data_IF_473053254822
#
_entry.id   IF_473053254822
#
_cell.length_a   1.000
_cell.length_b   1.000
_cell.length_c   1.000
_cell.angle_alpha   90.00
_cell.angle_beta   90.00
_cell.angle_gamma   90.00
#
_symmetry.space_group_name_H-M   'P 1'
#
loop_
_entity.id
_entity.type
_entity.pdbx_description
1 polymer ?
#
# COMPACT_ATOMS: atom_id res chain seq x y z
N UNK A 1 -27.71 -15.23 14.29
CA UNK A 1 -27.25 -13.86 13.93
C UNK A 1 -27.10 -13.92 12.41
N UNK A 2 -27.73 -13.18 11.64
CA UNK A 2 -27.48 -12.96 10.24
C UNK A 2 -26.26 -11.90 9.58
N UNK A 3 -25.16 -13.15 9.47
CA UNK A 3 -24.06 -12.04 9.12
C UNK A 3 -24.05 -11.29 7.65
N UNK A 4 -24.11 -9.85 7.82
CA UNK A 4 -24.07 -9.14 6.94
C UNK A 4 -23.00 -9.31 6.29
N UNK A 5 -23.06 -9.51 4.98
CA UNK A 5 -21.50 -9.56 4.24
C UNK A 5 -21.17 -8.59 4.00
N UNK A 6 -22.14 -6.99 3.87
CA UNK A 6 -21.70 -5.62 3.78
C UNK A 6 -21.31 -5.19 4.74
N UNK A 7 -19.52 -4.49 4.45
CA UNK A 7 -19.08 -3.32 5.42
C UNK A 7 -18.38 -2.57 4.85
N UNK A 8 -19.21 -0.81 5.74
CA UNK A 8 -19.20 -0.05 5.01
C UNK A 8 -17.94 0.88 6.07
N UNK A 9 -16.94 1.16 5.68
CA UNK A 9 -15.87 1.83 6.43
C UNK A 9 -15.36 3.11 5.30
N UNK A 10 -14.62 3.69 6.20
CA UNK A 10 -13.62 5.12 6.02
C UNK A 10 -12.34 4.65 5.81
N UNK A 11 -11.56 5.17 4.78
CA UNK A 11 -10.35 4.78 4.58
C UNK A 11 -9.18 5.10 5.22
N UNK A 12 -9.39 6.67 5.54
CA UNK A 12 -8.10 7.16 6.19
C UNK A 12 -8.46 6.61 7.67
N UNK A 13 -9.69 6.49 8.27
CA UNK A 13 -9.92 6.45 10.04
C UNK A 13 -9.90 4.60 9.58
N UNK A 14 -10.12 3.85 9.34
CA UNK A 14 -9.48 2.30 9.50
C UNK A 14 -8.02 1.76 8.95
N UNK A 15 -7.62 2.46 7.94
CA UNK A 15 -6.41 2.57 7.54
C UNK A 15 -5.22 2.53 8.83
N UNK A 16 -5.72 3.89 9.10
CA UNK A 16 -5.13 4.51 10.58
C UNK A 16 -4.81 3.48 11.75
N UNK A 17 -5.75 2.38 11.84
CA UNK A 17 -5.86 1.27 12.92
C UNK A 17 -4.35 0.29 12.71
N UNK A 18 -4.02 0.17 11.37
CA UNK A 18 -3.36 -0.81 10.64
C UNK A 18 -2.06 -0.16 9.90
N UNK A 19 -1.99 0.96 10.36
CA UNK A 19 -0.69 1.58 9.88
C UNK A 19 -0.94 1.94 8.30
N UNK A 20 -2.24 2.42 7.97
CA UNK A 20 -2.31 2.36 6.45
C UNK A 20 -2.92 1.50 5.39
N UNK A 21 -3.62 -0.07 6.21
CA UNK A 21 -4.01 -0.90 6.07
C UNK A 21 -5.19 -1.41 6.28
N UNK A 22 -5.88 -1.35 4.98
CA UNK A 22 -7.19 -1.49 4.70
C UNK A 22 -7.93 -2.93 4.81
N UNK A 23 -7.00 -4.12 4.28
CA UNK A 23 -7.19 -5.43 4.01
C UNK A 23 -6.24 -6.45 4.05
N UNK A 24 -6.27 -7.46 4.17
CA UNK A 24 -5.29 -8.29 4.60
C UNK A 24 -4.88 -9.52 5.41
N UNK A 25 -4.19 -10.41 5.69
CA UNK A 25 -4.04 -11.76 6.11
C UNK A 25 -3.86 -11.76 7.61
N UNK A 26 -3.53 -10.26 8.15
CA UNK A 26 -3.02 -9.77 9.58
C UNK A 26 -4.41 -9.10 10.38
N UNK A 27 -5.62 -9.04 9.55
CA UNK A 27 -6.60 -8.85 9.75
C UNK A 27 -7.03 -10.00 10.81
N UNK A 28 -8.29 -9.59 12.10
CA UNK A 28 -8.68 -10.58 12.44
C UNK A 28 -9.62 -11.85 11.35
N UNK A 29 -9.42 -13.07 12.17
CA UNK A 29 -10.54 -13.88 10.98
C UNK A 29 -12.18 -13.94 10.52
N UNK A 30 -12.59 -12.99 11.52
CA UNK A 30 -13.99 -12.98 11.83
C UNK A 30 -13.97 -11.14 11.59
N UNK A 31 -12.89 -10.74 11.07
CA UNK A 31 -12.82 -9.36 10.21
C UNK A 31 -13.06 -9.41 8.75
N UNK A 32 -14.59 -9.07 7.84
CA UNK A 32 -14.79 -9.00 6.39
C UNK A 32 -13.55 -8.43 5.52
N UNK A 33 -12.37 -7.80 5.95
CA UNK A 33 -11.46 -7.26 5.50
C UNK A 33 -10.59 -8.04 6.06
N UNK A 34 -10.30 -9.58 6.44
CA UNK A 34 -9.49 -10.53 6.40
C UNK A 34 -9.01 -10.92 4.69
N UNK A 35 -8.02 -11.35 4.52
CA UNK A 35 -7.78 -12.02 3.11
C UNK A 35 -6.08 -12.30 3.05
N UNK A 36 -6.28 -13.67 2.42
CA UNK A 36 -5.30 -14.46 2.26
C UNK A 36 -4.83 -14.05 0.81
N UNK A 37 -5.60 -13.32 -0.25
CA UNK A 37 -5.29 -13.00 -1.56
C UNK A 37 -4.69 -11.67 -2.03
N UNK A 38 -5.26 -10.90 -1.15
CA UNK A 38 -4.77 -9.42 -1.67
C UNK A 38 -4.73 -8.74 -0.35
N UNK A 39 -3.36 -7.41 -0.21
CA UNK A 39 -3.32 -6.42 0.47
C UNK A 39 -3.97 -5.70 0.58
N UNK A 40 -4.42 -4.35 0.48
CA UNK A 40 -5.16 -3.28 0.53
C UNK A 40 -4.50 -2.16 1.52
N UNK A 41 -3.94 -1.07 0.59
CA UNK A 41 -3.35 0.05 2.10
C UNK A 41 -3.73 1.55 1.01
N UNK A 42 -4.23 2.23 1.83
CA UNK A 42 -4.19 3.16 2.05
C UNK A 42 -3.23 4.60 2.64
N UNK A 43 -2.54 4.78 1.55
CA UNK A 43 -1.14 6.06 1.97
C UNK A 43 -2.00 7.28 1.72
N UNK A 44 -1.88 8.03 2.65
CA UNK A 44 -1.86 9.45 2.85
C UNK A 44 -0.39 10.09 3.18
N UNK A 45 0.33 10.97 2.60
CA UNK A 45 1.53 11.82 2.61
C UNK A 45 1.67 12.93 2.39
N UNK A 46 2.32 13.89 3.11
CA UNK A 46 2.77 15.22 3.21
C UNK A 46 3.51 15.09 2.50
N UNK A 47 3.84 16.64 1.71
CA UNK A 47 4.69 16.56 0.86
C UNK A 47 6.20 16.69 1.49
N UNK A 48 7.21 16.13 0.59
CA UNK A 48 8.43 15.47 1.35
C UNK A 48 9.03 14.21 2.06
N UNK A 49 7.30 13.51 2.11
CA UNK A 49 7.25 12.19 2.70
C UNK A 49 8.15 11.13 1.64
N UNK A 50 8.75 10.57 2.73
CA UNK A 50 9.61 9.65 1.93
C UNK A 50 9.60 8.31 2.66
N UNK A 51 10.32 7.07 1.95
CA UNK A 51 10.35 6.11 2.75
C UNK A 51 12.37 5.74 2.44
N UNK A 52 12.89 6.16 3.59
CA UNK A 52 14.37 6.03 3.18
C UNK A 52 15.19 4.54 2.87
N UNK A 53 14.75 3.54 3.67
CA UNK A 53 14.54 2.24 3.22
C UNK A 53 14.07 2.01 2.17
N UNK A 54 14.90 1.07 1.31
CA UNK A 54 14.25 0.39 -0.01
C UNK A 54 13.76 -0.91 0.94
N UNK A 55 12.32 -1.61 0.25
CA UNK A 55 11.82 -2.80 -0.14
C UNK A 55 12.53 -3.78 -0.60
N UNK A 56 13.21 -4.52 -0.26
CA UNK A 56 14.17 -5.47 -0.91
C UNK A 56 13.86 -6.73 -0.71
N UNK A 57 13.41 -7.61 -1.50
CA UNK A 57 12.99 -9.01 -1.93
C UNK A 57 11.56 -9.48 -1.84
N UNK A 58 11.07 -8.40 -2.09
CA UNK A 58 9.06 -8.79 -1.81
C UNK A 58 9.30 -9.84 -2.80
N UNK A 59 8.02 -10.90 -2.21
CA UNK A 59 7.79 -11.74 -2.97
C UNK A 59 6.36 -11.58 -3.20
N UNK A 60 5.88 -10.90 -3.27
CA UNK A 60 4.24 -10.04 -3.58
C UNK A 60 4.53 -9.59 -5.25
N UNK A 61 3.27 -9.42 -5.77
CA UNK A 61 3.34 -8.33 -6.91
C UNK A 61 2.52 -7.99 -5.99
N UNK A 62 3.06 -5.35 -6.60
CA UNK A 62 2.07 -4.87 -6.51
C UNK A 62 1.59 -3.70 -7.11
N UNK A 63 0.53 -3.58 -7.23
CA UNK A 63 -0.55 -1.82 -8.07
C UNK A 63 -0.12 -0.77 -6.34
N UNK A 64 0.30 0.24 -7.28
CA UNK A 64 0.23 1.59 -6.66
C UNK A 64 -0.51 2.49 -7.50
N UNK A 65 -1.64 2.84 -7.19
CA UNK A 65 -2.32 3.85 -8.21
C UNK A 65 -2.49 4.87 -7.57
N UNK A 66 -2.15 6.87 -8.24
CA UNK A 66 -2.22 7.80 -7.50
C UNK A 66 -3.70 7.80 -7.69
N UNK A 67 -4.10 8.10 -6.29
CA UNK A 67 -5.61 8.66 -5.77
C UNK A 67 -5.85 10.72 -6.30
N UNK A 68 -4.82 11.22 -5.35
CA UNK A 68 -4.06 12.34 -5.69
C UNK A 68 -2.97 12.84 -5.25
N UNK A 69 -2.37 14.05 -5.78
CA UNK A 69 -0.98 14.71 -5.77
C UNK A 69 -0.12 14.10 -6.98
N UNK A 70 1.24 13.71 -5.87
CA UNK A 70 2.16 13.62 -7.00
C UNK A 70 3.29 12.96 -6.09
N UNK A 71 3.62 11.96 -7.07
CA UNK A 71 4.30 11.04 -5.90
C UNK A 71 5.27 9.98 -6.54
N UNK A 72 6.53 9.68 -6.26
CA UNK A 72 7.53 8.93 -7.20
C UNK A 72 8.11 7.87 -6.65
N UNK A 73 7.98 7.12 -7.47
CA UNK A 73 8.53 5.48 -6.78
C UNK A 73 9.52 5.16 -7.71
N UNK A 74 11.22 4.73 -6.71
CA UNK A 74 12.28 4.81 -7.06
C UNK A 74 12.75 3.11 -7.34
N UNK A 75 12.52 2.73 -8.50
CA UNK A 75 13.56 1.25 -8.28
C UNK A 75 14.83 1.17 -8.88
N UNK A 76 15.74 0.27 -8.76
CA UNK A 76 17.08 0.01 -9.00
C UNK A 76 17.87 0.77 -10.27
N UNK A 77 16.96 0.87 -11.32
CA UNK A 77 17.33 1.37 -12.49
C UNK A 77 16.55 2.74 -13.50
N UNK A 78 15.77 3.39 -12.61
CA UNK A 78 14.49 4.06 -12.74
C UNK A 78 13.93 4.52 -11.66
N UNK A 79 13.15 5.90 -12.08
CA UNK A 79 12.02 6.45 -11.25
C UNK A 79 10.57 6.53 -12.22
N UNK A 80 9.59 5.91 -11.24
CA UNK A 80 8.48 6.55 -12.03
C UNK A 80 8.05 7.45 -11.49
N UNK A 81 7.37 8.87 -12.18
CA UNK A 81 6.48 9.41 -11.20
C UNK A 81 5.39 9.38 -11.84
N UNK A 82 4.11 9.77 -10.95
CA UNK A 82 2.48 9.52 -11.01
C UNK A 82 2.42 10.88 -10.67
N UNK A 83 1.83 11.69 -11.49
CA UNK A 83 1.25 13.08 -11.15
C UNK A 83 -0.20 13.58 -11.89
N UNK A 84 -0.55 12.72 -12.55
CA UNK A 84 -1.88 12.42 -12.94
C UNK A 84 -2.99 11.26 -11.86
N UNK A 85 -4.47 11.94 -11.76
CA UNK A 85 -5.28 11.21 -10.58
C UNK A 85 -5.65 9.96 -11.83
N UNK A 86 -5.21 8.81 -11.38
CA UNK A 86 -5.84 7.08 -12.11
C UNK A 86 -4.28 6.80 -12.79
N UNK A 87 -2.90 7.57 -12.81
CA UNK A 87 -1.42 7.19 -12.90
C UNK A 87 -1.30 5.75 -12.04
N UNK A 88 -0.88 4.66 -12.38
CA UNK A 88 -0.65 3.79 -11.78
C UNK A 88 0.97 3.28 -12.18
N UNK A 89 1.16 2.34 -11.40
CA UNK A 89 2.51 1.60 -11.48
C UNK A 89 2.07 -0.17 -10.93
N UNK A 90 2.67 -0.91 -11.76
CA UNK A 90 2.86 -2.49 -11.15
C UNK A 90 3.91 -2.84 -11.24
N UNK A 91 4.75 -3.50 -9.99
CA UNK A 91 5.70 -4.14 -10.05
C UNK A 91 5.68 -6.10 -9.46
N UNK A 92 6.55 -6.37 -10.04
CA UNK A 92 6.72 -7.76 -9.77
C UNK A 92 7.33 -7.99 -8.50
N UNK A 93 7.12 -9.39 -8.48
CA UNK A 93 8.20 -10.14 -7.27
C UNK A 93 9.53 -9.60 -7.36
N UNK A 94 10.21 -9.46 -6.24
CA UNK A 94 11.78 -9.20 -6.53
C UNK A 94 12.27 -8.00 -7.05
N UNK A 95 11.39 -6.98 -7.36
CA UNK A 95 11.26 -5.63 -7.83
C UNK A 95 11.57 -4.56 -6.57
N UNK A 96 12.90 -4.89 -5.58
CA UNK A 96 13.15 -3.27 -4.79
C UNK A 96 12.69 -2.01 -5.18
N UNK A 97 12.17 -1.46 -4.40
CA UNK A 97 11.51 0.13 -4.45
C UNK A 97 11.83 1.22 -3.34
N UNK A 98 11.81 2.00 -3.08
CA UNK A 98 11.41 2.97 -2.52
C UNK A 98 10.23 4.27 -3.00
N UNK A 99 10.12 5.38 -2.33
CA UNK A 99 9.10 6.30 -3.08
C UNK A 99 9.52 7.48 -2.23
N UNK A 100 8.64 8.88 -2.45
CA UNK A 100 8.70 10.07 -1.95
C UNK A 100 7.65 10.75 -2.37
N UNK A 101 6.77 11.48 -1.88
CA UNK A 101 5.64 12.33 -2.03
C UNK A 101 6.10 13.43 -2.47
N UNK A 102 6.32 13.81 -3.49
CA UNK A 102 6.71 15.28 -4.36
C UNK A 102 6.03 16.48 -4.00
N UNK A 103 4.63 15.68 -3.58
CA UNK A 103 3.32 16.83 -2.78
C UNK A 103 2.51 16.15 -2.14
N UNK A 104 1.53 17.01 -1.44
CA UNK A 104 0.65 16.02 -0.54
C UNK A 104 -0.11 14.83 -1.64
N UNK A 105 -0.17 13.78 -0.90
CA UNK A 105 -0.52 12.58 -2.01
C UNK A 105 -1.23 11.44 -1.49
N UNK A 106 -2.20 11.01 -1.78
CA UNK A 106 -3.18 9.79 -1.04
C UNK A 106 -3.04 8.74 -2.32
N UNK A 107 -2.90 7.80 -2.04
CA UNK A 107 -1.94 6.80 -2.95
C UNK A 107 -3.27 5.31 -2.41
N UNK A 108 -3.50 4.40 -3.59
CA UNK A 108 -3.60 2.89 -3.17
C UNK A 108 -2.70 1.95 -3.32
N UNK A 109 -2.65 1.08 -2.92
CA UNK A 109 -1.84 -0.26 -3.25
C UNK A 109 -2.24 -1.25 -2.58
N UNK A 110 -2.12 -2.00 -3.69
CA UNK A 110 -2.87 -3.63 -3.41
C UNK A 110 -1.63 -4.38 -3.91
N UNK A 111 -1.56 -5.26 -2.98
CA UNK A 111 -0.52 -6.34 -2.75
C UNK A 111 -1.26 -8.12 -2.99
N UNK A 112 -0.69 -8.79 -3.81
CA UNK A 112 -0.92 -10.22 -3.70
C UNK A 112 0.66 -11.50 -3.85
N UNK A 113 0.78 -11.97 -3.50
CA UNK A 113 -0.64 -12.54 -2.86
C UNK A 113 -0.54 -12.01 -0.86
N UNK A 114 -1.49 -12.23 0.02
CA UNK A 114 -1.64 -11.81 1.21
C UNK A 114 -1.01 -13.06 1.98
N UNK A 115 -0.07 -12.73 2.64
CA UNK A 115 0.87 -13.98 2.80
C UNK A 115 1.75 -13.41 3.82
N UNK A 116 1.71 -13.94 5.31
CA UNK A 116 2.70 -13.90 6.44
C UNK A 116 4.16 -13.62 5.95
N UNK A 117 4.99 -12.84 6.34
CA UNK A 117 6.42 -12.95 6.36
C UNK A 117 7.42 -12.04 5.14
N UNK A 118 6.74 -10.77 5.35
CA UNK A 118 7.85 -9.46 4.82
C UNK A 118 6.75 -8.00 5.92
N UNK A 119 7.84 -7.95 6.47
CA UNK A 119 7.83 -6.51 7.14
C UNK A 119 9.01 -6.11 7.40
N UNK A 120 8.57 -4.66 6.50
CA UNK A 120 10.64 -3.98 6.59
C UNK A 120 10.16 -3.43 7.88
N UNK A 121 11.01 -3.26 9.07
CA UNK A 121 11.28 -3.39 10.31
C UNK A 121 10.84 -1.50 10.09
N UNK A 122 10.23 -0.82 11.09
CA UNK A 122 10.13 0.73 11.23
C UNK A 122 11.37 1.20 11.27
N UNK A 123 11.43 2.82 10.60
CA UNK A 123 12.22 3.21 10.98
C UNK A 123 12.71 3.63 12.37
N UNK A 124 13.53 3.63 13.06
CA UNK A 124 14.06 3.92 14.08
C UNK A 124 13.53 5.43 14.60
#
# INVERSE_FOLDING_TARGET
MTDDPLYVGHAPTDAALDRGWLMGHFKNPADPRHSEDVEIKWGVHPPGDRREQWATGEVRTALLVLISGKFRLDFPHRSVLLDRQGDYVLWGKGMDHSWEAEEASTVLTVRWPSVPGYRIPDPA
#
